data_IF_847851528676
#
_entry.id   IF_847851528676
#
_cell.length_a   1.000
_cell.length_b   1.000
_cell.length_c   1.000
_cell.angle_alpha   90.00
_cell.angle_beta   90.00
_cell.angle_gamma   90.00
#
_symmetry.space_group_name_H-M   'P 1'
#
loop_
_entity.id
_entity.type
_entity.pdbx_description
1 polymer ?
#
# COMPACT_ATOMS: atom_id res chain seq x y z
N UNK A 1 -2.95 13.22 2.07
CA UNK A 1 -2.93 14.11 0.91
C UNK A 1 -1.93 13.60 -0.14
N UNK A 2 -2.10 14.08 -1.37
CA UNK A 2 -1.21 13.67 -2.44
C UNK A 2 -1.96 13.21 -3.68
N UNK A 3 -1.46 13.57 -4.85
CA UNK A 3 -2.11 13.18 -6.08
C UNK A 3 -3.59 13.53 -6.11
N UNK A 4 -4.42 12.55 -6.43
CA UNK A 4 -5.85 12.76 -6.49
C UNK A 4 -6.47 12.72 -5.09
N UNK A 5 -7.19 13.78 -4.74
CA UNK A 5 -7.83 13.86 -3.43
C UNK A 5 -9.23 13.28 -3.47
N UNK A 6 -9.41 12.13 -2.84
CA UNK A 6 -10.71 11.46 -2.81
C UNK A 6 -11.36 11.59 -1.43
N UNK A 7 -12.15 12.65 -1.27
CA UNK A 7 -12.84 12.88 0.01
C UNK A 7 -14.30 12.48 -0.08
N UNK A 8 -14.62 11.30 0.43
CA UNK A 8 -15.99 10.80 0.41
C UNK A 8 -16.52 10.61 1.83
N UNK A 9 -17.50 11.41 2.21
CA UNK A 9 -18.09 11.33 3.54
C UNK A 9 -19.48 10.69 3.48
N UNK A 10 -19.58 9.47 4.00
CA UNK A 10 -20.85 8.74 4.00
C UNK A 10 -20.85 7.66 5.08
N UNK A 11 -22.00 7.49 5.73
CA UNK A 11 -22.13 6.49 6.79
C UNK A 11 -22.53 5.14 6.20
N UNK A 12 -21.91 4.78 5.08
CA UNK A 12 -22.20 3.51 4.42
C UNK A 12 -20.96 2.94 3.74
N UNK A 13 -20.98 1.64 3.46
CA UNK A 13 -19.87 0.94 2.81
C UNK A 13 -19.70 1.35 1.36
N UNK A 14 -19.02 2.47 1.13
CA UNK A 14 -18.79 2.97 -0.22
C UNK A 14 -17.60 2.27 -0.86
N UNK A 15 -17.10 2.84 -1.96
CA UNK A 15 -15.96 2.27 -2.67
C UNK A 15 -15.34 3.29 -3.61
N UNK A 16 -14.02 3.40 -3.57
CA UNK A 16 -13.30 4.34 -4.43
C UNK A 16 -12.96 3.71 -5.77
N UNK A 17 -13.66 4.13 -6.82
CA UNK A 17 -13.43 3.60 -8.16
C UNK A 17 -12.28 4.33 -8.83
N UNK A 18 -11.08 3.77 -8.72
CA UNK A 18 -9.89 4.37 -9.32
C UNK A 18 -9.35 3.49 -10.45
N UNK A 19 -9.48 3.97 -11.68
CA UNK A 19 -9.00 3.22 -12.84
C UNK A 19 -7.95 4.02 -13.61
N UNK A 20 -7.00 3.31 -14.21
CA UNK A 20 -5.94 3.96 -14.97
C UNK A 20 -5.21 4.98 -14.11
N UNK A 21 -5.07 4.68 -12.83
CA UNK A 21 -4.39 5.58 -11.90
C UNK A 21 -2.88 5.58 -12.15
N UNK A 22 -2.36 6.74 -12.56
CA UNK A 22 -0.94 6.88 -12.84
C UNK A 22 -0.33 8.03 -12.04
N UNK A 23 0.57 7.69 -11.12
CA UNK A 23 1.23 8.70 -10.30
C UNK A 23 2.57 9.10 -10.88
N UNK A 24 2.62 10.29 -11.48
CA UNK A 24 3.85 10.80 -12.08
C UNK A 24 4.44 11.92 -11.24
N UNK A 25 5.39 11.57 -10.37
CA UNK A 25 6.04 12.54 -9.51
C UNK A 25 5.01 13.28 -8.65
N UNK A 26 4.09 12.53 -8.08
CA UNK A 26 3.05 13.10 -7.23
C UNK A 26 3.65 14.02 -6.17
N UNK A 27 4.84 13.67 -5.69
CA UNK A 27 5.52 14.46 -4.69
C UNK A 27 6.89 14.94 -5.19
N UNK A 28 7.09 16.25 -5.17
CA UNK A 28 8.35 16.83 -5.62
C UNK A 28 9.39 16.81 -4.50
N UNK A 29 10.59 17.30 -4.80
CA UNK A 29 11.67 17.34 -3.83
C UNK A 29 11.20 17.97 -2.52
N UNK A 30 11.00 19.29 -2.55
CA UNK A 30 10.55 20.01 -1.37
C UNK A 30 9.37 19.32 -0.70
N UNK A 31 8.49 18.75 -1.51
CA UNK A 31 7.30 18.07 -0.98
C UNK A 31 6.47 17.48 -2.11
N UNK B 1 0.06 9.52 3.33
CA UNK B 1 0.02 10.34 2.13
C UNK B 1 0.92 9.77 1.04
N UNK B 2 0.68 10.20 -0.20
CA UNK B 2 1.49 9.71 -1.31
C UNK B 2 0.64 9.21 -2.46
N UNK B 3 1.07 9.50 -3.68
CA UNK B 3 0.33 9.07 -4.85
C UNK B 3 -1.14 9.45 -4.79
N UNK B 4 -2.01 8.48 -5.01
CA UNK B 4 -3.45 8.73 -4.97
C UNK B 4 -3.97 8.77 -3.53
N UNK B 5 -4.64 9.86 -3.20
CA UNK B 5 -5.19 10.02 -1.85
C UNK B 5 -6.61 9.47 -1.78
N UNK B 6 -6.77 8.34 -1.08
CA UNK B 6 -8.08 7.72 -0.92
C UNK B 6 -8.63 7.94 0.47
N UNK B 7 -9.42 9.01 0.63
CA UNK B 7 -10.02 9.34 1.91
C UNK B 7 -11.49 8.95 1.95
N UNK B 8 -11.78 7.81 2.55
CA UNK B 8 -13.15 7.31 2.65
C UNK B 8 -13.60 7.21 4.11
N UNK B 9 -14.57 8.03 4.48
CA UNK B 9 -15.08 8.03 5.85
C UNK B 9 -16.46 7.38 5.92
N UNK B 10 -16.53 6.21 6.54
CA UNK B 10 -17.79 5.48 6.66
C UNK B 10 -17.72 4.48 7.81
N UNK B 11 -18.82 4.38 8.56
CA UNK B 11 -18.88 3.46 9.69
C UNK B 11 -19.33 2.07 9.24
N UNK B 12 -18.81 1.63 8.09
CA UNK B 12 -19.17 0.33 7.55
C UNK B 12 -17.99 -0.29 6.80
N UNK B 13 -18.05 -1.62 6.57
CA UNK B 13 -17.00 -2.35 5.87
C UNK B 13 -16.94 -2.00 4.39
N UNK B 14 -16.24 -0.93 4.06
CA UNK B 14 -16.11 -0.48 2.68
C UNK B 14 -14.98 -1.24 1.98
N UNK B 15 -14.55 -0.71 0.83
CA UNK B 15 -13.48 -1.34 0.07
C UNK B 15 -12.90 -0.37 -0.97
N UNK B 16 -11.59 -0.32 -1.05
CA UNK B 16 -10.92 0.56 -2.00
C UNK B 16 -10.68 -0.13 -3.34
N UNK B 17 -11.44 0.26 -4.35
CA UNK B 17 -11.31 -0.34 -5.68
C UNK B 17 -10.20 0.34 -6.47
N UNK B 18 -9.00 -0.24 -6.39
CA UNK B 18 -7.85 0.32 -7.11
C UNK B 18 -7.41 -0.62 -8.23
N UNK B 19 -7.64 -0.21 -9.47
CA UNK B 19 -7.26 -1.01 -10.62
C UNK B 19 -6.25 -0.27 -11.50
N UNK B 20 -5.35 -1.01 -12.13
CA UNK B 20 -4.34 -0.43 -12.99
C UNK B 20 -3.52 0.62 -12.24
N UNK B 21 -3.31 0.37 -10.95
CA UNK B 21 -2.54 1.28 -10.11
C UNK B 21 -1.06 1.25 -10.48
N UNK B 22 -0.55 2.38 -10.97
CA UNK B 22 0.85 2.46 -11.35
C UNK B 22 1.55 3.64 -10.65
N UNK B 23 2.52 3.32 -9.81
CA UNK B 23 3.25 4.34 -9.07
C UNK B 23 4.56 4.68 -9.77
N UNK B 24 4.60 5.84 -10.41
CA UNK B 24 5.80 6.29 -11.12
C UNK B 24 6.47 7.43 -10.37
N UNK B 25 7.47 7.09 -9.56
CA UNK B 25 8.20 8.09 -8.79
C UNK B 25 7.26 8.87 -7.89
N UNK B 26 6.35 8.17 -7.22
CA UNK B 26 5.40 8.81 -6.33
C UNK B 26 6.09 9.76 -5.36
N UNK B 27 7.31 9.40 -4.96
CA UNK B 27 8.08 10.23 -4.04
C UNK B 27 9.41 10.64 -4.65
N UNK B 28 9.66 11.94 -4.71
CA UNK B 28 10.89 12.47 -5.27
C UNK B 28 12.01 12.47 -4.24
N UNK B 29 13.19 12.91 -4.64
CA UNK B 29 14.34 12.96 -3.75
C UNK B 29 13.98 13.65 -2.44
N UNK B 30 13.84 14.97 -2.47
CA UNK B 30 13.50 15.72 -1.29
C UNK B 30 12.35 15.10 -0.52
N UNK B 31 11.37 14.57 -1.26
CA UNK B 31 10.21 13.95 -0.64
C UNK B 31 9.30 13.32 -1.70
N UNK C 1 3.07 5.78 4.57
CA UNK C 1 2.98 6.56 3.34
C UNK C 1 3.79 5.92 2.22
N UNK C 2 3.47 6.28 0.98
CA UNK C 2 4.18 5.72 -0.16
C UNK C 2 3.25 5.19 -1.23
N UNK C 3 3.60 5.42 -2.48
CA UNK C 3 2.77 4.96 -3.57
C UNK C 3 1.32 5.37 -3.43
N UNK C 4 0.42 4.41 -3.54
CA UNK C 4 -1.02 4.69 -3.42
C UNK C 4 -1.43 4.81 -1.95
N UNK C 5 -2.06 5.93 -1.62
CA UNK C 5 -2.51 6.16 -0.25
C UNK C 5 -3.93 5.66 -0.04
N UNK C 6 -4.08 4.57 0.70
CA UNK C 6 -5.38 3.99 0.97
C UNK C 6 -5.85 4.31 2.39
N UNK C 7 -6.60 5.39 2.53
CA UNK C 7 -7.11 5.80 3.84
C UNK C 7 -8.58 5.44 3.99
N UNK C 8 -8.84 4.33 4.68
CA UNK C 8 -10.21 3.88 4.90
C UNK C 8 -10.55 3.86 6.38
N UNK C 9 -11.49 4.71 6.78
CA UNK C 9 -11.91 4.80 8.17
C UNK C 9 -13.29 4.17 8.37
N UNK C 10 -13.32 3.03 9.07
CA UNK C 10 -14.57 2.34 9.33
C UNK C 10 -14.43 1.39 10.52
N UNK C 11 -15.47 1.35 11.35
CA UNK C 11 -15.46 0.49 12.53
C UNK C 11 -15.97 -0.90 12.19
N UNK C 12 -15.54 -1.42 11.04
CA UNK C 12 -15.96 -2.74 10.60
C UNK C 12 -14.85 -3.42 9.79
N UNK C 13 -14.96 -4.75 9.64
CA UNK C 13 -13.97 -5.55 8.89
C UNK C 13 -14.03 -5.28 7.39
N UNK C 14 -13.33 -4.23 6.96
CA UNK C 14 -13.29 -3.87 5.55
C UNK C 14 -12.23 -4.68 4.81
N UNK C 15 -11.87 -4.21 3.61
CA UNK C 15 -10.88 -4.89 2.80
C UNK C 15 -10.36 -3.98 1.67
N UNK C 16 -9.05 -3.98 1.49
CA UNK C 16 -8.44 -3.15 0.45
C UNK C 16 -8.30 -3.91 -0.86
N UNK C 17 -9.14 -3.57 -1.83
CA UNK C 17 -9.12 -4.22 -3.14
C UNK C 17 -8.05 -3.60 -4.03
N UNK C 18 -6.86 -4.20 -4.03
CA UNK C 18 -5.75 -3.70 -4.84
C UNK C 18 -5.41 -4.71 -5.94
N UNK C 19 -5.72 -4.34 -7.18
CA UNK C 19 -5.44 -5.20 -8.32
C UNK C 19 -4.49 -4.52 -9.30
N UNK C 20 -3.66 -5.32 -9.96
CA UNK C 20 -2.69 -4.79 -10.91
C UNK C 20 -1.80 -3.74 -10.27
N UNK C 21 -1.50 -3.92 -8.99
CA UNK C 21 -0.66 -2.99 -8.26
C UNK C 21 0.80 -3.08 -8.73
N UNK C 22 1.29 -1.98 -9.31
CA UNK C 22 2.66 -1.94 -9.80
C UNK C 22 3.42 -0.76 -9.20
N UNK C 23 4.45 -1.06 -8.42
CA UNK C 23 5.26 -0.03 -7.78
C UNK C 23 6.52 0.25 -8.58
N UNK C 24 6.54 1.38 -9.28
CA UNK C 24 7.69 1.77 -10.09
C UNK C 24 8.46 2.91 -9.44
N UNK C 25 9.50 2.58 -8.69
CA UNK C 25 10.31 3.59 -8.02
C UNK C 25 9.45 4.45 -7.09
N UNK C 26 8.57 3.79 -6.34
CA UNK C 26 7.69 4.50 -5.41
C UNK C 26 8.48 5.48 -4.55
N UNK C 27 9.72 5.11 -4.21
CA UNK C 27 10.57 5.95 -3.39
C UNK C 27 11.87 6.29 -4.11
N UNK C 28 12.13 7.59 -4.25
CA UNK C 28 13.34 8.05 -4.91
C UNK C 28 14.53 8.06 -3.97
N UNK C 29 15.69 8.46 -4.48
CA UNK C 29 16.91 8.52 -3.67
C UNK C 29 16.65 9.27 -2.36
N UNK C 30 16.55 10.59 -2.46
CA UNK C 30 16.32 11.39 -1.27
C UNK C 30 15.20 10.84 -0.40
N UNK C 31 14.17 10.31 -1.04
CA UNK C 31 13.04 9.74 -0.31
C UNK C 31 12.04 9.09 -1.27
N UNK D 1 6.09 2.03 5.74
CA UNK D 1 5.92 2.76 4.49
C UNK D 1 6.64 2.04 3.35
N UNK D 2 6.25 2.36 2.12
CA UNK D 2 6.86 1.73 0.96
C UNK D 2 5.84 1.17 -0.01
N UNK D 3 6.10 1.33 -1.30
CA UNK D 3 5.19 0.83 -2.31
C UNK D 3 3.76 1.29 -2.08
N UNK D 4 2.83 0.35 -2.08
CA UNK D 4 1.42 0.67 -1.87
C UNK D 4 1.12 0.87 -0.39
N UNK D 5 0.53 2.02 -0.06
CA UNK D 5 0.18 2.33 1.33
C UNK D 5 -1.23 1.87 1.65
N UNK D 6 -1.35 0.83 2.46
CA UNK D 6 -2.65 0.29 2.84
C UNK D 6 -3.01 0.69 4.28
N UNK D 7 -3.75 1.80 4.40
CA UNK D 7 -4.15 2.30 5.71
C UNK D 7 -5.61 1.97 5.99
N UNK D 8 -5.84 0.90 6.75
CA UNK D 8 -7.19 0.48 7.09
C UNK D 8 -7.42 0.55 8.60
N UNK D 9 -8.32 1.43 9.01
CA UNK D 9 -8.63 1.60 10.43
C UNK D 9 -10.00 1.01 10.75
N UNK D 10 -10.00 -0.08 11.52
CA UNK D 10 -11.24 -0.74 11.90
C UNK D 10 -11.03 -1.63 13.11
N UNK D 11 -11.99 -1.60 14.04
CA UNK D 11 -11.92 -2.41 15.25
C UNK D 11 -12.48 -3.81 15.02
N UNK D 12 -12.13 -4.40 13.87
CA UNK D 12 -12.60 -5.73 13.53
C UNK D 12 -11.57 -6.47 12.68
N UNK D 13 -11.72 -7.80 12.61
CA UNK D 13 -10.81 -8.66 11.83
C UNK D 13 -10.98 -8.47 10.33
N UNK D 14 -10.28 -7.47 9.79
CA UNK D 14 -10.34 -7.17 8.36
C UNK D 14 -9.37 -8.03 7.58
N UNK D 15 -9.09 -7.64 6.34
CA UNK D 15 -8.16 -8.37 5.50
C UNK D 15 -7.71 -7.53 4.31
N UNK D 16 -6.42 -7.57 4.02
CA UNK D 16 -5.87 -6.80 2.90
C UNK D 16 -5.85 -7.64 1.62
N UNK D 17 -6.74 -7.30 0.69
CA UNK D 17 -6.82 -8.02 -0.57
C UNK D 17 -5.81 -7.47 -1.58
N UNK D 18 -4.64 -8.09 -1.62
CA UNK D 18 -3.58 -7.67 -2.54
C UNK D 18 -3.34 -8.72 -3.61
N UNK D 19 -3.73 -8.40 -4.84
CA UNK D 19 -3.55 -9.32 -5.96
C UNK D 19 -2.66 -8.71 -7.03
N UNK D 20 -1.89 -9.55 -7.71
CA UNK D 20 -0.98 -9.10 -8.76
C UNK D 20 -0.03 -8.03 -8.23
N UNK D 21 0.36 -8.17 -6.96
CA UNK D 21 1.27 -7.22 -6.34
C UNK D 21 2.69 -7.36 -6.91
N UNK D 22 3.15 -6.32 -7.58
CA UNK D 22 4.48 -6.32 -8.17
C UNK D 22 5.30 -5.14 -7.68
N UNK D 23 6.38 -5.43 -6.96
CA UNK D 23 7.26 -4.39 -6.44
C UNK D 23 8.46 -4.17 -7.34
N UNK D 24 8.46 -3.08 -8.09
CA UNK D 24 9.55 -2.76 -8.99
C UNK D 24 10.38 -1.59 -8.46
N UNK D 25 11.47 -1.92 -7.76
CA UNK D 25 12.35 -0.91 -7.20
C UNK D 25 11.58 0.01 -6.25
N UNK D 26 10.75 -0.59 -5.41
CA UNK D 26 9.95 0.18 -4.45
C UNK D 26 10.82 1.17 -3.69
N UNK D 27 12.07 0.78 -3.43
CA UNK D 27 12.99 1.65 -2.71
C UNK D 27 14.24 1.93 -3.54
N UNK D 28 14.53 3.20 -3.75
CA UNK D 28 15.69 3.61 -4.53
C UNK D 28 16.95 3.63 -3.66
N UNK D 29 18.08 3.97 -4.27
CA UNK D 29 19.34 4.04 -3.55
C UNK D 29 19.21 4.85 -2.27
N UNK D 30 19.13 6.16 -2.42
CA UNK D 30 19.00 7.03 -1.26
C UNK D 30 17.95 6.54 -0.30
N UNK D 31 16.85 6.01 -0.83
CA UNK D 31 15.77 5.50 0.00
C UNK D 31 14.69 4.84 -0.85
N UNK E 1 9.10 -1.72 6.88
CA UNK E 1 8.86 -1.04 5.61
C UNK E 1 9.49 -1.83 4.45
N UNK E 2 9.01 -1.57 3.24
CA UNK E 2 9.53 -2.26 2.08
C UNK E 2 8.43 -2.84 1.22
N UNK E 3 8.61 -2.74 -0.10
CA UNK E 3 7.61 -3.27 -1.02
C UNK E 3 6.21 -2.76 -0.72
N UNK E 4 5.26 -3.69 -0.60
CA UNK E 4 3.88 -3.33 -0.31
C UNK E 4 3.69 -3.05 1.18
N UNK E 5 3.15 -1.88 1.49
CA UNK E 5 2.91 -1.49 2.88
C UNK E 5 1.51 -1.88 3.32
N UNK E 6 1.43 -2.89 4.19
CA UNK E 6 0.15 -3.37 4.70
C UNK E 6 -0.10 -2.88 6.11
N UNK E 7 -0.81 -1.76 6.23
CA UNK E 7 -1.11 -1.19 7.54
C UNK E 7 -2.57 -1.47 7.93
N UNK E 8 -2.75 -2.48 8.77
CA UNK E 8 -4.09 -2.86 9.23
C UNK E 8 -4.21 -2.72 10.73
N UNK E 9 -5.05 -1.78 11.17
CA UNK E 9 -5.25 -1.54 12.59
C UNK E 9 -6.60 -2.09 13.05
N UNK E 10 -6.56 -3.14 13.86
CA UNK E 10 -7.78 -3.76 14.36
C UNK E 10 -7.49 -4.60 15.61
N UNK E 11 -8.37 -4.50 16.60
CA UNK E 11 -8.21 -5.25 17.85
C UNK E 11 -8.81 -6.65 17.72
N UNK E 12 -8.56 -7.30 16.60
CA UNK E 12 -9.07 -8.64 16.35
C UNK E 12 -8.12 -9.44 15.47
N UNK E 13 -8.29 -10.77 15.49
CA UNK E 13 -7.46 -11.68 14.69
C UNK E 13 -7.74 -11.56 13.20
N UNK E 14 -7.07 -10.60 12.55
CA UNK E 14 -7.25 -10.38 11.12
C UNK E 14 -6.33 -11.30 10.32
N UNK E 15 -6.14 -10.98 9.04
CA UNK E 15 -5.29 -11.78 8.16
C UNK E 15 -4.92 -11.00 6.91
N UNK E 16 -3.66 -11.09 6.52
CA UNK E 16 -3.17 -10.39 5.34
C UNK E 16 -3.26 -11.28 4.09
N UNK E 17 -4.21 -10.96 3.22
CA UNK E 17 -4.41 -11.74 2.00
C UNK E 17 -3.47 -11.25 0.90
N UNK E 18 -2.30 -11.90 0.79
CA UNK E 18 -1.32 -11.55 -0.22
C UNK E 18 -1.18 -12.66 -1.25
N UNK E 19 -1.65 -12.39 -2.47
CA UNK E 19 -1.58 -13.36 -3.54
C UNK E 19 -0.75 -12.83 -4.71
N UNK E 20 -0.06 -13.72 -5.40
CA UNK E 20 0.77 -13.33 -6.53
C UNK E 20 1.80 -12.26 -6.13
N UNK E 21 2.27 -12.36 -4.89
CA UNK E 21 3.25 -11.41 -4.38
C UNK E 21 4.60 -11.60 -5.05
N UNK E 22 5.04 -10.58 -5.78
CA UNK E 22 6.32 -10.64 -6.48
C UNK E 22 7.21 -9.46 -6.10
N UNK E 23 8.33 -9.75 -5.46
CA UNK E 23 9.26 -8.70 -5.04
C UNK E 23 10.41 -8.57 -6.04
N UNK E 24 10.36 -7.51 -6.84
CA UNK E 24 11.40 -7.25 -7.83
C UNK E 24 12.29 -6.10 -7.41
N UNK E 25 13.42 -6.42 -6.79
CA UNK E 25 14.36 -5.40 -6.33
C UNK E 25 13.68 -4.42 -5.38
N UNK E 26 12.90 -4.96 -4.45
CA UNK E 26 12.19 -4.14 -3.47
C UNK E 26 13.13 -3.13 -2.82
N UNK E 27 14.38 -3.53 -2.63
CA UNK E 27 15.39 -2.67 -2.00
C UNK E 27 16.58 -2.46 -2.94
N UNK E 28 16.88 -1.21 -3.22
CA UNK E 28 17.99 -0.86 -4.11
C UNK E 28 19.30 -0.84 -3.33
N UNK E 29 20.40 -0.56 -4.04
CA UNK E 29 21.71 -0.50 -3.42
C UNK E 29 21.69 0.37 -2.16
N UNK E 30 21.63 1.68 -2.37
CA UNK E 30 21.60 2.60 -1.25
C UNK E 30 20.60 2.18 -0.18
N UNK E 31 19.46 1.65 -0.61
CA UNK E 31 18.42 1.22 0.31
C UNK E 31 17.27 0.55 -0.43
N UNK F 1 12.12 -5.49 7.99
CA UNK F 1 11.81 -4.88 6.71
C UNK F 1 12.34 -5.74 5.56
N UNK F 2 11.78 -5.53 4.37
CA UNK F 2 12.20 -6.29 3.21
C UNK F 2 11.03 -6.87 2.44
N UNK F 3 11.11 -6.84 1.11
CA UNK F 3 10.05 -7.38 0.29
C UNK F 3 8.69 -6.82 0.67
N UNK F 4 7.74 -7.72 0.90
CA UNK F 4 6.38 -7.30 1.28
C UNK F 4 6.31 -6.95 2.76
N UNK F 5 5.78 -5.77 3.05
CA UNK F 5 5.64 -5.30 4.43
C UNK F 5 4.27 -5.65 4.99
N UNK F 6 4.23 -6.59 5.92
CA UNK F 6 2.97 -7.02 6.53
C UNK F 6 2.83 -6.44 7.94
N UNK F 7 2.17 -5.29 8.05
CA UNK F 7 1.96 -4.65 9.34
C UNK F 7 0.54 -4.87 9.84
N UNK F 8 0.40 -5.83 10.74
CA UNK F 8 -0.91 -6.16 11.30
C UNK F 8 -0.92 -5.93 12.82
N UNK F 9 -1.70 -4.94 13.26
CA UNK F 9 -1.80 -4.62 14.67
C UNK F 9 -3.10 -5.15 15.26
N UNK F 10 -3.00 -6.16 16.12
CA UNK F 10 -4.18 -6.75 16.74
C UNK F 10 -3.78 -7.50 18.01
N UNK F 11 -4.64 -7.41 19.03
CA UNK F 11 -4.38 -8.09 20.29
C UNK F 11 -5.00 -9.49 20.31
N UNK F 12 -4.84 -10.20 19.19
CA UNK F 12 -5.38 -11.55 19.08
C UNK F 12 -4.51 -12.42 18.17
N UNK F 13 -4.69 -13.74 18.25
CA UNK F 13 -3.93 -14.69 17.44
C UNK F 13 -4.31 -14.63 15.97
N UNK F 14 -3.70 -13.71 15.24
CA UNK F 14 -3.98 -13.55 13.82
C UNK F 14 -3.15 -14.52 12.99
N UNK F 15 -3.10 -14.28 11.68
CA UNK F 15 -2.33 -15.14 10.79
C UNK F 15 -2.04 -14.43 9.47
N UNK F 16 -0.82 -14.56 8.97
CA UNK F 16 -0.42 -13.94 7.72
C UNK F 16 -0.62 -14.88 6.54
N UNK F 17 -1.61 -14.58 5.70
CA UNK F 17 -1.90 -15.40 4.54
C UNK F 17 -1.03 -15.00 3.35
N UNK F 18 0.11 -15.67 3.21
CA UNK F 18 1.04 -15.39 2.12
C UNK F 18 1.07 -16.55 1.13
N UNK F 19 0.51 -16.32 -0.06
CA UNK F 19 0.49 -17.34 -1.10
C UNK F 19 1.23 -16.87 -2.34
N UNK F 20 1.85 -17.81 -3.06
CA UNK F 20 2.59 -17.50 -4.26
C UNK F 20 3.65 -16.43 -3.99
N UNK F 21 4.23 -16.48 -2.79
CA UNK F 21 5.26 -15.53 -2.40
C UNK F 21 6.56 -15.78 -3.16
N UNK F 22 6.97 -14.81 -3.97
CA UNK F 22 8.20 -14.94 -4.75
C UNK F 22 9.14 -13.76 -4.49
N UNK F 23 10.29 -14.05 -3.91
CA UNK F 23 11.27 -13.01 -3.61
C UNK F 23 12.35 -12.95 -4.69
N UNK F 24 12.26 -11.93 -5.53
CA UNK F 24 13.22 -11.75 -6.61
C UNK F 24 14.18 -10.60 -6.30
N UNK F 25 15.33 -10.93 -5.73
CA UNK F 25 16.32 -9.93 -5.39
C UNK F 25 15.75 -8.89 -4.43
N UNK F 26 15.02 -9.35 -3.43
CA UNK F 26 14.41 -8.47 -2.44
C UNK F 26 15.42 -7.46 -1.91
N UNK F 27 16.67 -7.90 -1.78
CA UNK F 27 17.73 -7.03 -1.29
C UNK F 27 18.85 -6.89 -2.31
N UNK F 28 19.16 -5.66 -2.68
CA UNK F 28 20.21 -5.39 -3.66
C UNK F 28 21.58 -5.39 -2.98
N UNK F 29 22.62 -5.13 -3.77
CA UNK F 29 23.99 -5.10 -3.25
C UNK F 29 24.08 -4.19 -2.04
N UNK F 30 24.04 -2.89 -2.27
CA UNK F 30 24.11 -1.93 -1.18
C UNK F 30 23.18 -2.27 -0.04
N UNK F 31 21.99 -2.77 -0.38
CA UNK F 31 21.00 -3.13 0.63
C UNK F 31 19.79 -3.79 -0.02
#
# INVERSE_FOLDING_TARGET
YGGFMTSEKSQTPLVTLFKNAIIKNAYKKGE
YGGFMTSEKSQTPLVTLFKNAIIKNAYKKGE
YGGFMTSEKSQTPLVTLFKNAIIKNAYKKGE
YGGFMTSEKSQTPLVTLFKNAIIKNAYKKGE
YGGFMTSEKSQTPLVTLFKNAIIKNAYKKGE
YGGFMTSEKSQTPLVTLFKNAIIKNAYKKGE
#
